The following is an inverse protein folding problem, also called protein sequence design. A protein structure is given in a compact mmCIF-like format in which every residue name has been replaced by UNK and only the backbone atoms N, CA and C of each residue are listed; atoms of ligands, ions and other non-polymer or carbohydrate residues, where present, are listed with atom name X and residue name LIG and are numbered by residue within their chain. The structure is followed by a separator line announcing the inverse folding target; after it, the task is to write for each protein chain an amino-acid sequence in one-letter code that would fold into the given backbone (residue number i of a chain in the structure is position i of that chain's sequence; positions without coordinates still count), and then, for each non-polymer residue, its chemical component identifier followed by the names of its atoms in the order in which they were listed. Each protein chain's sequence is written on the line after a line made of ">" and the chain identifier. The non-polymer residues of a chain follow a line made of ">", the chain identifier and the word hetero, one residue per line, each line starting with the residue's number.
data_IF_907902692125
#
_entry.id   IF_907902692125
#
_cell.length_a   1.000
_cell.length_b   1.000
_cell.length_c   1.000
_cell.angle_alpha   90.00
_cell.angle_beta   90.00
_cell.angle_gamma   90.00
#
_symmetry.space_group_name_H-M   'P 1'
#
loop_
_entity.id
_entity.type
_entity.pdbx_description
1 polymer ?
#
# COMPACT_ATOMS: atom_id res chain seq x y z
N UNK A 1 -1.24 8.17 -15.11
CA UNK A 1 -0.86 6.92 -13.70
C UNK A 1 -2.06 6.24 -12.98
N UNK A 2 -2.10 4.69 -12.75
CA UNK A 2 -3.29 4.75 -12.05
C UNK A 2 -3.13 3.16 -10.47
N UNK A 3 -3.47 2.98 -9.86
CA UNK A 3 -2.40 2.12 -9.07
C UNK A 3 -4.09 1.40 -8.37
N UNK A 4 -3.74 -0.03 -8.32
CA UNK A 4 -4.75 -0.72 -7.92
C UNK A 4 -4.06 -1.90 -6.59
N UNK A 5 -4.34 -1.79 -5.33
CA UNK A 5 -4.03 -2.73 -4.35
C UNK A 5 -4.51 -3.54 -3.39
N UNK A 6 -4.20 -4.59 -2.60
CA UNK A 6 -4.85 -5.41 -1.97
C UNK A 6 -4.10 -5.31 -0.85
N UNK A 7 -4.32 -5.40 0.29
CA UNK A 7 -3.40 -5.79 1.42
C UNK A 7 -4.43 -6.69 2.66
N UNK A 8 -3.57 -7.53 3.59
CA UNK A 8 -4.33 -8.18 4.66
C UNK A 8 -3.10 -8.43 5.21
N UNK A 9 -3.50 -8.41 6.40
CA UNK A 9 -2.30 -8.52 7.84
C UNK A 9 -2.19 -9.96 8.35
N UNK A 10 -0.74 -10.72 8.87
CA UNK A 10 -0.90 -11.75 9.56
C UNK A 10 0.06 -10.84 10.90
N UNK A 11 -0.66 -10.88 12.43
CA UNK A 11 -0.03 -10.54 13.12
C UNK A 11 0.89 -11.57 13.99
N UNK A 12 2.20 -11.34 14.63
CA UNK A 12 2.72 -12.16 15.50
C UNK A 12 3.09 -11.56 16.89
N UNK A 13 2.59 -12.02 18.06
CA UNK A 13 3.63 -11.46 19.01
C UNK A 13 4.81 -12.41 19.41
N UNK A 14 6.11 -11.92 19.88
CA UNK A 14 7.72 -11.90 19.97
C UNK A 14 7.49 -11.72 21.35
N UNK A 15 7.13 -11.38 22.35
CA UNK A 15 7.76 -11.15 24.05
C UNK A 15 7.47 -9.68 23.89
N UNK A 16 8.24 -8.83 23.75
CA UNK A 16 8.91 -7.66 23.85
C UNK A 16 8.35 -6.86 22.30
N UNK A 17 8.16 -7.36 21.51
CA UNK A 17 7.64 -6.79 20.23
C UNK A 17 6.23 -7.78 19.47
N UNK A 18 5.51 -6.97 18.54
CA UNK A 18 4.34 -7.58 17.74
C UNK A 18 5.22 -7.06 16.43
N UNK A 19 4.89 -8.03 15.70
CA UNK A 19 5.41 -7.82 13.84
C UNK A 19 3.87 -8.56 13.07
N UNK A 20 3.73 -7.80 12.14
CA UNK A 20 3.15 -7.69 11.44
C UNK A 20 3.14 -7.60 9.77
N UNK A 21 2.88 -8.75 9.47
CA UNK A 21 2.98 -9.61 7.98
C UNK A 21 1.97 -8.43 7.03
N UNK A 22 2.37 -7.80 6.20
CA UNK A 22 1.63 -6.86 5.53
C UNK A 22 1.67 -8.14 4.14
N UNK A 23 0.57 -8.67 3.80
CA UNK A 23 0.43 -9.78 2.69
C UNK A 23 -0.55 -9.39 1.83
N UNK A 24 0.01 -9.24 0.19
CA UNK A 24 -0.35 -8.30 -0.62
C UNK A 24 0.18 -8.05 -1.92
N UNK A 25 -0.10 -7.05 -2.63
CA UNK A 25 1.05 -6.78 -3.49
C UNK A 25 -0.49 -5.48 -4.08
N UNK A 26 0.76 -4.43 -4.64
CA UNK A 26 -0.23 -3.61 -5.32
C UNK A 26 0.77 -3.11 -6.88
N UNK A 27 -0.36 -3.27 -7.93
CA UNK A 27 0.04 -2.83 -9.57
C UNK A 27 -0.08 -1.39 -9.73
N UNK A 28 1.08 -0.55 -10.08
CA UNK A 28 1.14 0.67 -10.62
C UNK A 28 1.31 0.65 -12.17
N UNK A 29 0.02 1.30 -12.87
CA UNK A 29 0.07 1.03 -14.41
C UNK A 29 0.37 2.21 -15.10
N UNK A 30 1.71 2.58 -15.87
CA UNK A 30 1.71 3.96 -16.28
C UNK A 30 1.34 3.98 -17.24
N UNK A 31 0.35 4.62 -17.45
CA UNK A 31 -0.84 4.09 -18.81
C UNK A 31 -0.31 4.95 -20.57
N UNK A 32 0.78 6.06 -20.16
CA UNK A 32 1.41 6.38 -20.98
C UNK A 32 2.71 5.18 -21.95
N UNK A 33 2.97 4.54 -21.08
CA UNK A 33 4.43 3.53 -21.43
C UNK A 33 3.89 2.26 -21.35
N UNK A 34 2.46 1.60 -21.63
CA UNK A 34 1.55 0.52 -21.39
C UNK A 34 2.34 -0.25 -20.23
N UNK A 35 2.82 0.35 -19.13
CA UNK A 35 3.72 -0.81 -18.42
C UNK A 35 3.01 -0.56 -16.97
N UNK A 36 3.17 -1.74 -16.42
CA UNK A 36 2.86 -2.10 -14.87
C UNK A 36 3.92 -2.88 -14.84
N UNK A 37 3.79 -2.19 -12.92
CA UNK A 37 5.22 -2.31 -12.00
C UNK A 37 3.92 -3.14 -10.88
N UNK A 38 4.25 -4.61 -10.68
CA UNK A 38 3.69 -5.22 -9.84
C UNK A 38 4.53 -5.11 -8.82
N UNK A 39 4.38 -4.66 -6.93
CA UNK A 39 4.87 -4.75 -5.84
C UNK A 39 4.76 -5.01 -5.11
N UNK A 40 5.58 -5.68 -3.72
CA UNK A 40 5.16 -6.21 -2.52
C UNK A 40 5.62 -4.73 -1.48
N UNK A 41 4.99 -4.99 0.14
CA UNK A 41 4.83 -4.90 0.76
C UNK A 41 5.90 -4.79 1.75
N UNK A 42 6.70 -3.56 2.81
CA UNK A 42 7.26 -3.85 3.74
C UNK A 42 6.68 -4.44 4.96
N UNK A 43 7.05 -5.64 5.57
CA UNK A 43 6.29 -6.49 7.31
C UNK A 43 6.62 -4.67 8.13
N UNK A 44 5.78 -4.50 8.75
CA UNK A 44 5.91 -3.73 10.05
C UNK A 44 6.28 -4.17 11.25
N UNK A 45 6.99 -3.33 12.21
CA UNK A 45 7.41 -4.53 13.66
C UNK A 45 7.01 -3.04 15.25
N UNK A 46 6.46 -3.52 15.92
CA UNK A 46 6.30 -2.90 16.45
C UNK A 46 7.08 -3.20 18.01
N UNK A 47 7.93 -2.07 18.66
CA UNK A 47 9.52 -3.06 18.95
C UNK A 47 9.21 -2.19 20.54
N UNK A 48 9.52 -2.48 21.80
CA UNK A 48 9.45 -2.18 23.13
C UNK A 48 7.88 -1.97 23.90
N UNK A 49 7.23 -2.74 23.52
CA UNK A 49 6.18 -2.37 24.05
C UNK A 49 5.24 -2.47 24.96
N UNK A 50 6.25 -3.45 26.24
CA UNK A 50 6.09 -2.86 27.70
C UNK A 50 6.83 -1.95 27.97
N UNK A 51 7.36 -1.19 27.41
CA UNK A 51 8.13 0.54 27.72
C UNK A 51 8.01 1.36 26.98
N UNK A 52 8.48 2.30 25.85
CA UNK A 52 8.33 3.09 25.06
C UNK A 52 7.71 2.61 23.68
N UNK A 53 6.91 2.16 22.94
CA UNK A 53 6.83 1.63 21.58
C UNK A 53 7.16 2.73 20.88
N UNK A 54 7.80 1.65 20.05
CA UNK A 54 8.50 2.24 18.35
C UNK A 54 8.31 1.45 17.63
N UNK A 55 8.28 2.23 15.88
CA UNK A 55 8.05 1.01 15.00
C UNK A 55 9.22 1.32 14.11
N UNK A 56 9.30 0.24 13.25
CA UNK A 56 10.23 0.15 12.07
C UNK A 56 9.73 -0.58 11.11
N UNK A 57 9.98 -0.61 9.92
CA UNK A 57 9.81 -1.51 8.30
C UNK A 57 11.31 -2.47 8.90
N UNK A 58 11.00 -3.88 8.20
CA UNK A 58 11.54 -4.99 7.78
C UNK A 58 10.90 -5.88 6.72
N UNK A 59 12.20 -6.53 6.16
CA UNK A 59 11.96 -7.63 5.36
C UNK A 59 12.01 -6.92 3.94
N UNK A 60 11.97 -7.81 2.86
CA UNK A 60 12.02 -7.50 1.32
C UNK A 60 10.74 -6.90 0.61
N UNK A 61 11.08 -5.88 0.00
CA UNK A 61 10.45 -5.70 -1.12
C UNK A 61 10.91 -5.89 -2.58
N UNK A 62 9.79 -6.77 -3.19
CA UNK A 62 10.21 -6.82 -4.74
C UNK A 62 9.01 -5.99 -5.31
N UNK A 63 9.87 -5.38 -6.35
CA UNK A 63 9.11 -4.02 -7.72
C UNK A 63 9.59 -5.10 -8.70
N UNK A 64 8.82 -5.27 -9.94
CA UNK A 64 8.99 -5.63 -11.05
C UNK A 64 7.87 -5.30 -12.52
N UNK A 65 8.48 -5.62 -13.42
CA UNK A 65 7.90 -4.97 -14.45
C UNK A 65 8.58 -5.97 -15.65
N UNK A 66 7.31 -6.67 -16.62
CA UNK A 66 7.38 -7.71 -16.95
C UNK A 66 7.53 -7.24 -18.38
N UNK A 67 7.10 -6.03 -18.83
CA UNK A 67 6.83 -5.85 -20.19
C UNK A 67 8.69 -5.03 -20.19
N UNK A 68 9.33 -4.40 -19.24
CA UNK A 68 10.83 -3.84 -19.85
C UNK A 68 11.94 -5.28 -19.48
N UNK A 69 11.60 -5.73 -18.56
CA UNK A 69 12.30 -6.57 -18.11
C UNK A 69 13.33 -6.13 -16.73
N UNK A 70 12.79 -5.12 -16.10
CA UNK A 70 13.35 -4.50 -14.75
C UNK A 70 12.66 -5.43 -13.57
N UNK A 71 13.55 -5.58 -12.69
CA UNK A 71 13.27 -5.93 -11.50
C UNK A 71 13.63 -5.14 -10.10
N UNK A 72 13.56 -4.62 -9.04
CA UNK A 72 13.85 -4.23 -8.44
C UNK A 72 14.02 -4.96 -7.07
N UNK A 73 14.86 -5.58 -5.91
CA UNK A 73 14.65 -5.67 -4.77
C UNK A 73 15.02 -5.02 -3.97
N UNK A 74 14.43 -4.76 -2.81
CA UNK A 74 14.85 -3.67 -1.40
C UNK A 74 14.52 -4.31 -0.04
N UNK A 75 15.65 -3.97 0.34
CA UNK A 75 15.48 -4.98 2.15
C UNK A 75 15.76 -4.04 2.75
N UNK A 76 14.56 -3.75 3.61
CA UNK A 76 14.36 -2.80 5.25
C UNK A 76 14.72 -3.82 6.19
N UNK A 77 16.02 -3.40 6.32
CA UNK A 77 16.86 -3.40 7.52
C UNK A 77 16.00 -3.04 8.56
N UNK A 78 15.57 -4.64 9.38
CA UNK A 78 15.20 -3.92 11.33
C UNK A 78 16.63 -3.59 11.94
N UNK A 79 16.46 -3.11 13.57
CA UNK A 79 17.35 -2.74 14.29
C UNK A 79 18.31 -3.56 14.72
N UNK A 80 19.61 -3.91 14.66
CA UNK A 80 20.08 -5.21 15.08
C UNK A 80 20.01 -4.92 16.71
N UNK A 81 20.32 -6.20 17.21
CA UNK A 81 19.96 -6.11 18.22
C UNK A 81 21.29 -5.42 19.80
N UNK A 82 22.57 -5.32 18.71
CA UNK A 82 23.61 -4.43 19.46
C UNK A 82 24.10 -3.30 18.08
N UNK A 83 23.28 -2.33 18.99
CA UNK A 83 23.35 -1.10 18.23
C UNK A 83 23.33 -1.31 16.88
N UNK A 84 23.30 0.38 16.60
CA UNK A 84 22.87 0.29 14.51
C UNK A 84 22.45 1.26 14.42
N UNK A 85 22.02 1.51 12.68
CA UNK A 85 21.49 2.91 12.31
C UNK A 85 20.02 2.21 12.20
N UNK A 86 18.72 2.91 12.58
CA UNK A 86 17.54 2.65 12.15
C UNK A 86 16.98 2.84 10.54
N UNK A 87 16.28 2.56 10.21
CA UNK A 87 15.70 2.48 9.02
C UNK A 87 16.20 2.39 8.01
N UNK A 88 17.27 1.39 7.58
CA UNK A 88 18.32 1.36 6.47
C UNK A 88 17.72 0.77 5.67
N UNK A 89 17.73 1.21 4.88
CA UNK A 89 17.57 0.48 3.24
C UNK A 89 18.69 -0.22 2.49
N UNK A 90 18.59 -1.32 1.63
CA UNK A 90 19.57 -1.09 1.13
C UNK A 90 18.83 -2.13 -0.61
N UNK A 91 19.15 -2.14 -1.77
CA UNK A 91 18.22 -2.76 -2.57
C UNK A 91 19.50 -2.51 -4.16
N UNK A 92 18.82 -2.94 -5.04
CA UNK A 92 19.79 -3.00 -6.35
C UNK A 92 17.99 -3.30 -7.76
N UNK A 93 18.52 -2.95 -9.01
CA UNK A 93 17.76 -2.71 -9.69
C UNK A 93 18.37 -3.30 -11.38
N UNK A 94 17.74 -4.21 -11.43
CA UNK A 94 18.23 -5.42 -12.23
C UNK A 94 17.50 -5.14 -13.50
N UNK A 95 17.85 -5.51 -14.75
CA UNK A 95 17.48 -5.62 -15.90
C UNK A 95 17.62 -7.21 -16.33
N UNK A 96 16.71 -8.31 -16.12
CA UNK A 96 16.89 -9.69 -15.89
C UNK A 96 17.03 -10.31 -16.97
N UNK A 97 16.78 -9.65 -18.08
CA UNK A 97 17.08 -10.10 -19.34
C UNK A 97 18.68 -10.39 -19.60
N UNK A 98 19.27 -9.64 -18.92
CA UNK A 98 20.85 -8.98 -19.70
C UNK A 98 21.34 -9.28 -17.90
N UNK A 99 21.23 -9.69 -16.78
CA UNK A 99 21.78 -10.26 -15.84
C UNK A 99 21.98 -8.37 -15.51
N UNK A 100 22.05 -7.68 -16.00
CA UNK A 100 22.61 -6.30 -15.90
C UNK A 100 22.22 -5.56 -14.49
N UNK A 101 23.32 -5.04 -13.75
CA UNK A 101 23.04 -4.12 -12.34
C UNK A 101 22.94 -2.96 -12.85
N UNK A 102 21.56 -2.11 -12.80
CA UNK A 102 21.01 -0.94 -13.29
C UNK A 102 21.58 0.25 -12.24
N UNK A 103 20.61 0.04 -10.73
CA UNK A 103 21.29 0.75 -9.61
C UNK A 103 21.65 -0.05 -8.48
N UNK A 104 22.54 0.68 -7.55
CA UNK A 104 22.63 0.13 -6.54
C UNK A 104 21.75 1.12 -5.44
N UNK A 105 20.80 0.83 -4.36
CA UNK A 105 19.64 1.28 -3.32
C UNK A 105 20.71 1.28 -1.84
N UNK A 106 21.11 2.20 -1.21
CA UNK A 106 21.61 2.24 -0.09
C UNK A 106 21.04 3.77 0.69
N UNK A 107 21.05 3.48 2.00
CA UNK A 107 20.90 4.85 2.84
C UNK A 107 19.27 4.26 3.69
N UNK A 108 18.77 5.41 4.71
CA UNK A 108 17.73 5.43 5.26
C UNK A 108 16.29 6.09 4.67
N UNK A 109 15.01 5.04 4.02
CA UNK A 109 14.12 5.70 3.94
C UNK A 109 12.99 6.45 4.70
N UNK A 110 13.61 7.00 5.62
CA UNK A 110 13.00 8.49 6.58
C UNK A 110 14.15 9.57 6.29
N UNK A 111 15.31 9.39 6.06
CA UNK A 111 16.44 10.14 5.79
C UNK A 111 16.64 10.90 4.52
N UNK A 112 17.38 10.44 3.71
CA UNK A 112 18.33 10.12 2.79
C UNK A 112 18.26 8.52 1.85
N UNK A 113 18.47 8.66 0.99
CA UNK A 113 18.35 7.83 0.14
C UNK A 113 19.68 8.58 -1.03
N UNK A 114 20.71 7.03 -1.46
CA UNK A 114 21.65 7.45 -2.54
C UNK A 114 21.67 6.16 -3.22
N UNK A 115 21.57 6.57 -4.49
CA UNK A 115 20.97 5.54 -5.63
C UNK A 115 22.50 5.38 -6.55
N UNK A 116 23.04 4.58 -6.64
CA UNK A 116 24.45 4.12 -7.39
C UNK A 116 24.25 3.50 -8.49
N UNK A 117 24.81 4.63 -9.76
CA UNK A 117 24.52 3.54 -11.09
C UNK A 117 26.10 2.85 -11.65
N UNK A 118 26.23 1.86 -11.91
CA UNK A 118 27.35 1.16 -12.62
C UNK A 118 27.36 1.59 -13.88
N UNK A 119 27.90 2.80 -14.22
CA UNK A 119 28.04 2.90 -15.37
C UNK A 119 30.03 2.63 -16.20
N UNK A 120 29.82 2.44 -17.23
CA UNK A 120 31.52 1.96 -17.70
C UNK A 120 32.69 3.16 -17.68
N UNK A 121 32.32 4.29 -16.97
CA UNK A 121 33.34 5.46 -16.91
C UNK A 121 33.10 6.10 -15.40
N UNK A 122 32.28 6.82 -14.93
CA UNK A 122 32.13 7.52 -13.59
C UNK A 122 31.00 7.18 -13.14
N UNK A 123 31.39 6.67 -11.93
CA UNK A 123 30.10 6.35 -10.86
C UNK A 123 29.39 7.40 -11.07
N UNK A 124 28.01 7.50 -11.31
CA UNK A 124 26.77 8.89 -10.56
C UNK A 124 26.40 7.84 -9.59
N UNK A 125 26.03 9.13 -8.70
CA UNK A 125 25.56 8.77 -7.38
C UNK A 125 24.39 10.01 -7.35
N UNK A 126 23.23 9.30 -7.26
CA UNK A 126 21.75 10.16 -7.18
C UNK A 126 21.67 10.35 -5.70
N UNK A 127 20.81 11.32 -5.38
CA UNK A 127 20.87 11.61 -3.80
C UNK A 127 19.18 11.70 -3.89
N UNK A 128 18.48 11.45 -2.78
CA UNK A 128 17.15 11.49 -2.90
C UNK A 128 16.74 11.62 -0.75
N UNK A 129 16.43 13.31 -0.33
CA UNK A 129 16.00 13.07 1.11
C UNK A 129 14.88 13.04 1.06
N UNK A 130 13.87 12.26 1.72
CA UNK A 130 12.59 12.35 1.73
C UNK A 130 11.88 12.98 3.25
N UNK A 131 13.11 13.56 4.18
CA UNK A 131 12.62 14.27 5.43
C UNK A 131 12.31 15.80 4.64
N UNK A 132 13.29 16.52 4.04
CA UNK A 132 12.88 17.52 3.23
C UNK A 132 11.70 17.71 2.10
N UNK A 133 11.37 16.50 1.32
CA UNK A 133 10.39 16.36 0.79
C UNK A 133 9.09 17.03 0.98
N UNK A 134 7.96 18.02 -0.02
CA UNK A 134 6.62 18.74 0.37
C UNK A 134 5.94 17.11 0.56
N UNK A 135 5.25 16.99 1.65
CA UNK A 135 3.98 15.98 1.73
C UNK A 135 2.97 16.84 0.51
N UNK A 136 1.78 16.04 0.26
CA UNK A 136 0.41 16.62 -0.19
C UNK A 136 -0.31 15.44 0.17
N UNK A 137 -1.06 16.54 1.03
CA UNK A 137 -2.54 15.89 1.54
C UNK A 137 -3.51 15.71 0.44
N UNK A 138 -4.08 14.60 0.96
CA UNK A 138 -5.53 14.13 0.08
C UNK A 138 -6.98 15.64 0.41
N UNK A 139 -7.03 15.83 -0.70
CA UNK A 139 -8.82 16.60 -0.30
C UNK A 139 -9.99 15.87 -0.12
N UNK A 140 -9.79 15.70 0.88
CA UNK A 140 -11.07 14.81 1.35
C UNK A 140 -12.41 16.00 1.92
N UNK A 141 -13.53 15.36 1.25
CA UNK A 141 -14.56 16.02 1.94
C UNK A 141 -15.37 15.95 3.18
N UNK A 142 -16.07 17.14 4.01
CA UNK A 142 -16.37 17.35 5.10
C UNK A 142 -17.18 16.42 6.04
N UNK A 143 -17.33 15.47 6.93
CA UNK A 143 -17.68 14.90 7.38
C UNK A 143 -19.20 14.89 7.61
N UNK A 144 -19.62 16.14 7.44
CA UNK A 144 -21.18 16.17 7.36
C UNK A 144 -21.66 15.71 6.47
N UNK A 145 -20.80 15.60 5.05
CA UNK A 145 -21.29 15.01 3.58
C UNK A 145 -20.64 13.77 3.10
N UNK A 146 -20.13 13.19 4.52
CA UNK A 146 -19.61 11.71 4.13
C UNK A 146 -21.05 10.37 4.69
N UNK A 147 -20.81 9.68 4.00
CA UNK A 147 -21.61 8.52 4.25
C UNK A 147 -21.19 7.52 5.59
N UNK A 148 -22.35 7.09 6.25
CA UNK A 148 -21.95 6.91 7.64
C UNK A 148 -20.73 5.74 7.44
N UNK A 149 -20.47 4.86 6.37
CA UNK A 149 -19.49 4.17 6.55
C UNK A 149 -18.30 4.24 5.86
N UNK A 150 -18.06 5.93 5.74
CA UNK A 150 -16.52 6.24 5.42
C UNK A 150 -16.12 6.39 7.01
N UNK A 151 -14.10 5.91 6.43
CA UNK A 151 -13.74 6.35 8.11
C UNK A 151 -13.76 6.96 9.27
N UNK A 152 -13.88 8.40 8.40
CA UNK A 152 -13.89 9.83 9.36
C UNK A 152 -14.94 10.27 9.92
N UNK A 153 -16.27 9.63 8.97
CA UNK A 153 -17.18 9.80 10.05
C UNK A 153 -17.53 7.99 10.98
N UNK A 154 -17.55 7.09 10.72
CA UNK A 154 -17.68 6.01 11.02
C UNK A 154 -16.71 5.94 12.52
N UNK A 155 -15.41 6.48 12.44
CA UNK A 155 -14.72 6.41 13.50
C UNK A 155 -14.86 7.79 14.41
N UNK A 156 -15.50 8.28 14.05
CA UNK A 156 -15.66 10.22 14.29
C UNK A 156 -15.42 10.07 15.97
N UNK A 157 -16.51 9.26 16.63
CA UNK A 157 -16.41 9.33 18.37
C UNK A 157 -14.92 8.94 19.18
N UNK A 158 -14.43 8.00 18.27
CA UNK A 158 -13.29 7.45 18.78
C UNK A 158 -12.36 7.95 18.84
N UNK A 159 -11.90 8.42 17.47
CA UNK A 159 -10.51 9.72 17.59
C UNK A 159 -11.13 10.96 18.24
N UNK A 160 -12.32 11.64 18.66
CA UNK A 160 -12.24 12.29 19.20
C UNK A 160 -12.23 12.18 20.46
N UNK A 161 -12.60 10.90 21.36
CA UNK A 161 -11.92 11.09 22.35
C UNK A 161 -10.56 10.47 22.76
N UNK A 162 -9.66 9.79 21.80
CA UNK A 162 -8.16 9.73 21.41
C UNK A 162 -7.27 10.87 21.51
N UNK A 163 -8.36 11.82 20.77
CA UNK A 163 -7.58 13.62 20.80
C UNK A 163 -7.78 14.43 21.99
N UNK A 164 -8.94 13.92 23.11
CA UNK A 164 -9.27 14.28 24.31
C UNK A 164 -8.35 13.66 24.93
N UNK A 165 -7.64 12.69 25.33
CA UNK A 165 -6.68 11.70 25.71
C UNK A 165 -7.75 11.12 26.52
N UNK A 166 -8.92 11.30 26.47
CA UNK A 166 -9.70 9.70 27.11
C UNK A 166 -10.17 8.63 26.80
N UNK A 167 -9.30 7.61 27.40
CA UNK A 167 -9.27 6.42 26.69
C UNK A 167 -10.35 5.43 27.42
N UNK A 168 -11.45 5.90 28.32
CA UNK A 168 -12.70 5.56 28.54
C UNK A 168 -13.30 5.28 28.08
N UNK A 169 -13.90 6.46 27.44
CA UNK A 169 -14.63 7.07 26.45
C UNK A 169 -14.24 6.42 24.84
N UNK A 170 -12.82 6.55 24.67
CA UNK A 170 -12.60 5.84 23.58
C UNK A 170 -12.86 4.26 23.34
N UNK A 171 -12.82 3.56 24.30
CA UNK A 171 -12.50 2.37 24.89
C UNK A 171 -14.30 1.37 24.49
N UNK A 172 -15.27 2.29 25.13
CA UNK A 172 -16.90 2.41 25.12
C UNK A 172 -17.26 2.41 23.45
N UNK A 173 -16.84 3.88 22.86
CA UNK A 173 -16.94 4.06 21.32
C UNK A 173 -16.54 3.19 20.58
N UNK A 174 -15.17 2.55 21.07
CA UNK A 174 -14.79 1.62 20.37
C UNK A 174 -15.58 0.23 20.10
N UNK A 175 -15.83 0.63 21.92
CA UNK A 175 -16.96 -1.43 21.45
C UNK A 175 -18.21 -1.51 21.22
N UNK A 176 -18.74 -0.58 21.02
CA UNK A 176 -20.15 0.07 20.87
C UNK A 176 -19.99 -0.44 19.42
N UNK A 177 -19.01 0.31 18.39
CA UNK A 177 -18.93 0.22 16.61
C UNK A 177 -18.68 -1.50 16.66
N UNK A 178 -17.96 -2.25 17.30
CA UNK A 178 -17.56 -3.14 17.05
C UNK A 178 -18.56 -4.59 17.52
N UNK A 179 -19.35 -4.10 18.50
CA UNK A 179 -20.57 -4.54 18.87
C UNK A 179 -21.34 -4.62 17.51
N UNK A 180 -22.22 -3.50 16.96
CA UNK A 180 -22.53 -3.70 16.11
C UNK A 180 -22.26 -4.19 14.74
N UNK A 181 -21.16 -4.74 14.72
CA UNK A 181 -20.88 -4.88 13.18
C UNK A 181 -20.53 -6.51 13.43
N UNK A 182 -20.45 -6.91 14.66
CA UNK A 182 -20.56 -8.71 15.36
C UNK A 182 -21.87 -8.59 15.36
N UNK A 183 -23.02 -8.49 15.49
CA UNK A 183 -23.68 -8.30 15.39
C UNK A 183 -24.32 -8.65 13.79
N UNK A 184 -24.52 -7.31 12.92
CA UNK A 184 -24.36 -7.49 11.77
C UNK A 184 -23.90 -8.69 11.06
N UNK A 185 -23.06 -9.36 11.47
CA UNK A 185 -22.12 -10.59 10.99
C UNK A 185 -23.26 -11.93 11.51
N UNK A 186 -23.53 -11.86 12.62
CA UNK A 186 -24.22 -12.83 13.12
C UNK A 186 -25.73 -13.10 12.07
N UNK A 187 -25.92 -12.10 12.09
CA UNK A 187 -27.50 -11.93 11.12
C UNK A 187 -27.03 -12.28 9.52
N UNK A 188 -25.99 -11.82 9.03
CA UNK A 188 -26.03 -12.41 8.03
C UNK A 188 -25.08 -13.58 7.62
N UNK A 189 -24.43 -14.49 8.65
CA UNK A 189 -24.52 -15.86 8.70
C UNK A 189 -25.74 -16.53 9.20
N UNK A 190 -26.55 -15.84 9.86
CA UNK A 190 -27.97 -16.71 10.41
C UNK A 190 -28.70 -16.67 9.20
N UNK A 191 -28.91 -15.48 8.33
CA UNK A 191 -29.65 -15.43 7.19
C UNK A 191 -29.08 -16.02 5.55
N UNK A 192 -27.66 -16.60 5.88
CA UNK A 192 -27.20 -17.21 4.66
C UNK A 192 -26.67 -16.39 3.50
N UNK A 193 -26.57 -15.00 4.08
CA UNK A 193 -26.38 -13.88 3.44
C UNK A 193 -25.23 -13.35 3.33
N UNK A 194 -24.24 -13.56 1.94
CA UNK A 194 -23.03 -13.31 1.87
C UNK A 194 -22.66 -11.97 2.29
N UNK A 195 -21.11 -11.66 2.51
CA UNK A 195 -20.70 -9.97 2.66
C UNK A 195 -20.69 -9.69 0.86
N UNK A 196 -21.15 -8.60 0.62
CA UNK A 196 -20.93 -8.27 -0.71
C UNK A 196 -20.07 -7.06 -0.51
N UNK A 197 -18.90 -7.09 -1.36
CA UNK A 197 -18.27 -5.56 -1.38
C UNK A 197 -18.87 -4.51 -2.62
N UNK A 198 -18.44 -3.04 -2.17
CA UNK A 198 -19.31 -2.16 -2.66
C UNK A 198 -18.08 -2.04 -3.74
N UNK A 199 -17.04 -1.69 -3.41
CA UNK A 199 -16.14 -1.15 -4.54
C UNK A 199 -15.01 -1.84 -5.20
N UNK A 200 -14.73 -3.14 -4.94
CA UNK A 200 -13.78 -4.15 -5.33
C UNK A 200 -14.44 -5.61 -5.01
N UNK A 201 -14.14 -6.16 -6.50
CA UNK A 201 -14.39 -7.75 -6.85
C UNK A 201 -12.91 -8.19 -6.19
N UNK A 202 -13.32 -9.75 -6.33
CA UNK A 202 -12.08 -10.57 -6.58
C UNK A 202 -11.99 -11.19 -7.59
N UNK A 203 -10.45 -11.77 -7.75
CA UNK A 203 -10.35 -11.90 -8.87
C UNK A 203 -8.92 -13.01 -8.63
N UNK A 204 -9.16 -13.62 -8.33
CA UNK A 204 -8.40 -15.14 -8.01
C UNK A 204 -8.30 -14.84 -6.94
N UNK A 205 -6.66 -14.99 -6.40
CA UNK A 205 -6.56 -14.19 -5.29
C UNK A 205 -6.25 -12.99 -4.46
N UNK A 206 -6.56 -12.14 -5.68
CA UNK A 206 -6.62 -10.90 -5.54
C UNK A 206 -7.70 -10.18 -5.31
N UNK A 207 -7.73 -8.61 -5.40
CA UNK A 207 -8.97 -7.86 -5.22
C UNK A 207 -8.43 -6.56 -6.21
N UNK A 208 -9.83 -6.33 -6.86
CA UNK A 208 -9.61 -5.89 -8.27
C UNK A 208 -10.71 -4.02 -8.14
N UNK A 209 -10.32 -3.27 -8.53
CA UNK A 209 -11.31 -1.94 -7.64
C UNK A 209 -12.31 -1.72 -9.03
N UNK A 210 -13.32 -1.84 -8.66
CA UNK A 210 -14.76 -2.05 -10.26
C UNK A 210 -14.28 -0.84 -11.05
N UNK A 211 -13.72 0.29 -10.90
CA UNK A 211 -13.46 1.57 -12.10
C UNK A 211 -12.36 2.03 -12.12
N UNK A 212 -11.27 0.96 -12.34
CA UNK A 212 -10.30 1.61 -12.23
C UNK A 212 -9.63 1.87 -13.36
N UNK A 213 -8.58 3.30 -13.82
CA UNK A 213 -9.08 4.11 -15.08
C UNK A 213 -8.14 3.47 -16.05
N UNK A 214 -7.63 2.22 -15.74
CA UNK A 214 -7.17 1.19 -17.62
C UNK A 214 -8.49 0.75 -17.84
N UNK A 215 -9.30 0.03 -17.30
CA UNK A 215 -10.66 -0.27 -17.88
C UNK A 215 -11.45 0.69 -18.41
N UNK A 216 -11.72 2.04 -17.83
CA UNK A 216 -12.01 3.23 -18.09
C UNK A 216 -11.96 3.79 -19.33
N UNK A 217 -10.65 3.23 -20.11
CA UNK A 217 -9.71 3.67 -21.10
C UNK A 217 -9.96 2.79 -21.67
N UNK A 218 -10.18 1.37 -21.84
CA UNK A 218 -10.07 -0.27 -22.82
C UNK A 218 -11.91 0.21 -22.98
N UNK A 219 -13.05 0.83 -22.19
CA UNK A 219 -13.90 0.70 -22.44
C UNK A 219 -14.34 2.06 -23.17
N UNK A 220 -13.96 3.29 -23.08
CA UNK A 220 -13.97 3.85 -23.81
C UNK A 220 -13.03 4.13 -25.58
N UNK A 221 -11.74 3.06 -25.73
CA UNK A 221 -11.51 2.64 -26.77
C UNK A 221 -12.28 1.61 -27.66
N UNK A 222 -12.79 0.75 -26.83
CA UNK A 222 -13.95 -0.31 -27.38
C UNK A 222 -15.45 0.39 -27.95
N UNK A 223 -15.60 1.44 -27.16
CA UNK A 223 -17.03 2.18 -27.38
C UNK A 223 -16.74 2.79 -28.96
N UNK A 224 -15.56 3.73 -28.97
CA UNK A 224 -15.13 4.19 -30.34
C UNK A 224 -14.98 3.28 -31.27
N UNK A 225 -14.61 2.28 -31.78
CA UNK A 225 -14.08 1.06 -32.50
C UNK A 225 -15.33 0.58 -33.20
N UNK A 226 -16.66 0.42 -31.85
CA UNK A 226 -17.59 -0.07 -32.22
C UNK A 226 -18.73 0.98 -32.88
N UNK A 227 -18.18 2.23 -33.05
CA UNK A 227 -18.91 3.52 -33.96
C UNK A 227 -18.20 3.32 -35.50
N UNK A 228 -17.15 3.23 -35.47
CA UNK A 228 -16.51 3.34 -36.45
C UNK A 228 -16.87 2.41 -37.46
N UNK A 229 -17.15 1.13 -37.04
CA UNK A 229 -17.74 -0.36 -37.73
C UNK A 229 -19.17 -0.13 -38.14
N UNK A 230 -19.97 0.91 -37.66
CA UNK A 230 -20.99 0.62 -38.31
C UNK A 230 -21.31 1.02 -39.38
N UNK A 231 -22.23 0.34 -40.14
CA UNK A 231 -22.09 0.16 -41.93
C UNK A 231 -22.68 1.56 -42.29
N UNK A 232 -22.60 2.15 -42.80
CA UNK A 232 -23.52 3.50 -43.66
C UNK A 232 -24.54 2.99 -44.18
N UNK A 233 -25.79 3.97 -43.85
CA UNK A 233 -26.68 3.27 -44.14
C UNK A 233 -26.87 3.80 -46.07
N UNK A 234 -27.84 2.43 -46.63
CA UNK A 234 -27.55 2.76 -47.76
C UNK A 234 -28.72 3.96 -48.28
#
# INVERSE_FOLDING_TARGET
>A
MCMNCHIWTKSKFYGMSIGVELIGDGVLTLLNHDEEYVFTFPNAYCRSILTHPWHELGGKVNISCSKTGFSSSITFHTKPMYGGIRDQITGEVKHLPSGRVVCRINGQWTEKIEMTFPDKGVQQVKVMEPNVMKKTCKNLRPVSLQHDNESRKLWNHVTEAVRQDDINKAAEEKHKLEESQRLEAKQREESGTPWKTKLFHEHGEKWLYNNHLSLRRKRLHSASKKRQDKPKPT
#
